data_IF_749342420198
#
_entry.id   IF_749342420198
#
_cell.length_a   1.000
_cell.length_b   1.000
_cell.length_c   1.000
_cell.angle_alpha   90.00
_cell.angle_beta   90.00
_cell.angle_gamma   90.00
#
_symmetry.space_group_name_H-M   'P 1'
#
loop_
_entity.id
_entity.type
_entity.pdbx_description
1 polymer ?
#
# COMPACT_ATOMS: atom_id res chain seq x y z
N UNK A 1 7.97 2.84 12.99
CA UNK A 1 8.69 3.34 11.66
C UNK A 1 9.87 1.71 11.98
N UNK A 2 9.79 0.97 11.11
CA UNK A 2 10.42 0.27 10.81
C UNK A 2 11.71 0.34 10.31
N UNK A 3 12.99 0.63 10.95
CA UNK A 3 14.29 1.53 9.97
C UNK A 3 14.50 0.76 8.81
N UNK A 4 14.93 1.05 7.90
CA UNK A 4 14.89 -0.22 6.39
C UNK A 4 15.67 -1.33 6.90
N UNK A 5 17.14 -1.01 7.82
CA UNK A 5 17.50 -2.20 8.23
C UNK A 5 17.02 -3.26 8.75
N UNK A 6 15.64 -3.21 8.97
CA UNK A 6 14.72 -4.25 10.32
C UNK A 6 14.02 -4.50 8.82
N UNK A 7 13.89 -3.91 7.76
CA UNK A 7 12.96 -4.63 6.82
C UNK A 7 14.02 -5.89 5.93
N UNK A 8 15.29 -5.32 5.94
CA UNK A 8 16.21 -6.06 5.06
C UNK A 8 16.44 -7.51 6.17
N UNK A 9 16.44 -7.27 7.33
CA UNK A 9 16.94 -8.17 8.13
C UNK A 9 15.59 -9.26 7.75
N UNK A 10 14.97 -8.61 7.88
CA UNK A 10 13.42 -9.64 7.74
C UNK A 10 13.24 -10.13 6.62
N UNK A 11 14.07 -9.69 5.46
CA UNK A 11 14.15 -10.19 4.15
C UNK A 11 15.27 -11.59 4.19
N UNK A 12 16.29 -10.98 4.47
CA UNK A 12 17.21 -12.05 4.91
C UNK A 12 16.76 -13.43 5.78
N UNK A 13 16.08 -12.94 6.80
CA UNK A 13 15.83 -13.89 7.98
C UNK A 13 14.61 -14.95 7.26
N UNK A 14 13.89 -14.47 6.31
CA UNK A 14 12.84 -14.83 5.19
C UNK A 14 12.88 -15.92 4.38
N UNK A 15 14.32 -15.05 3.51
CA UNK A 15 15.18 -16.11 2.82
C UNK A 15 15.72 -17.59 3.21
N UNK A 16 16.50 -17.29 4.12
CA UNK A 16 17.16 -18.15 5.80
C UNK A 16 16.21 -19.46 5.90
N UNK A 17 14.81 -19.10 6.23
CA UNK A 17 13.74 -20.13 6.51
C UNK A 17 13.63 -20.93 5.35
N UNK A 18 13.69 -20.08 3.90
CA UNK A 18 12.62 -20.71 3.18
C UNK A 18 14.46 -21.84 2.50
N UNK A 19 15.35 -21.50 2.77
CA UNK A 19 16.10 -22.50 1.99
C UNK A 19 16.87 -23.63 3.64
N UNK A 20 16.80 -23.25 4.56
CA UNK A 20 17.10 -24.10 5.16
C UNK A 20 15.69 -25.12 5.55
N UNK A 21 14.31 -24.60 6.06
CA UNK A 21 12.80 -25.64 6.29
C UNK A 21 11.85 -25.17 4.74
N UNK A 22 12.50 -25.94 3.89
CA UNK A 22 11.31 -25.77 2.87
C UNK A 22 10.32 -26.67 2.81
N UNK A 23 9.14 -25.71 2.64
CA UNK A 23 7.66 -25.92 2.72
C UNK A 23 7.35 -26.11 4.29
N UNK A 24 8.26 -25.63 5.56
CA UNK A 24 8.07 -25.49 6.33
C UNK A 24 7.14 -24.25 6.85
N UNK A 25 6.87 -22.88 5.85
CA UNK A 25 6.12 -21.68 5.79
C UNK A 25 6.11 -21.14 3.92
N UNK A 26 4.48 -21.57 3.57
CA UNK A 26 4.38 -21.66 2.53
C UNK A 26 4.12 -20.07 2.27
N UNK A 27 4.61 -19.78 1.16
CA UNK A 27 3.55 -18.05 0.74
C UNK A 27 2.24 -17.43 0.97
N UNK A 28 1.15 -18.71 0.64
CA UNK A 28 -0.02 -18.81 1.26
C UNK A 28 0.42 -18.64 2.57
N UNK A 29 0.71 -19.00 3.57
CA UNK A 29 0.84 -18.76 4.64
C UNK A 29 0.99 -17.91 5.24
N UNK A 30 1.62 -17.17 4.68
CA UNK A 30 2.06 -15.55 4.71
C UNK A 30 1.14 -14.44 4.11
N UNK A 31 0.53 -14.77 3.21
CA UNK A 31 -0.71 -14.34 2.73
C UNK A 31 -1.95 -14.19 3.43
N UNK A 32 -1.81 -15.10 4.57
CA UNK A 32 -3.14 -15.07 5.42
C UNK A 32 -3.02 -14.54 6.48
N UNK A 33 -1.22 -14.30 6.97
CA UNK A 33 -1.42 -13.46 8.34
C UNK A 33 -1.59 -12.24 8.02
N UNK A 34 -1.66 -11.49 6.91
CA UNK A 34 -1.88 -10.20 6.16
C UNK A 34 -3.12 -9.72 5.08
N UNK A 35 -3.96 -10.52 5.10
CA UNK A 35 -5.21 -10.57 4.33
C UNK A 35 -6.16 -10.85 5.16
N UNK A 36 -7.54 -10.96 4.84
CA UNK A 36 -8.61 -11.64 4.83
C UNK A 36 -9.24 -11.42 3.71
N UNK A 37 -10.06 -12.60 3.89
CA UNK A 37 -11.36 -13.13 2.76
C UNK A 37 -12.64 -12.05 3.14
N UNK A 38 -13.13 -11.63 2.03
CA UNK A 38 -14.39 -11.19 2.64
C UNK A 38 -15.57 -11.60 1.23
N UNK A 39 -16.41 -11.97 1.80
CA UNK A 39 -18.20 -12.35 0.88
C UNK A 39 -18.57 -11.23 0.41
N UNK A 40 -19.02 -11.24 -0.99
CA UNK A 40 -19.57 -10.67 -1.82
C UNK A 40 -20.58 -10.62 -2.17
N UNK A 41 -22.28 -10.61 -2.10
CA UNK A 41 -23.18 -11.12 -3.06
C UNK A 41 -23.37 -9.85 -3.63
N UNK A 42 -24.18 -10.65 -5.01
CA UNK A 42 -25.01 -9.12 -5.79
C UNK A 42 -26.20 -9.52 -4.90
N UNK A 43 -27.28 -8.69 -5.11
CA UNK A 43 -28.05 -8.28 -4.69
C UNK A 43 -29.12 -8.26 -6.14
N UNK A 44 -30.19 -9.06 -6.18
CA UNK A 44 -30.89 -8.79 -7.47
C UNK A 44 -32.03 -7.61 -7.28
N UNK A 45 -31.63 -6.75 -8.20
CA UNK A 45 -32.64 -5.25 -8.09
C UNK A 45 -34.15 -5.46 -8.31
N UNK A 46 -34.61 -6.75 -8.93
CA UNK A 46 -35.84 -6.85 -9.21
C UNK A 46 -36.50 -7.45 -7.24
N UNK A 47 -36.01 -8.53 -7.11
CA UNK A 47 -36.06 -9.15 -5.99
C UNK A 47 -35.70 -8.91 -4.58
N UNK A 48 -34.81 -8.10 -4.78
CA UNK A 48 -34.05 -7.69 -3.36
C UNK A 48 -33.87 -8.93 -2.96
N UNK A 49 -33.21 -9.70 -2.91
CA UNK A 49 -32.72 -10.65 -2.74
C UNK A 49 -31.13 -11.68 -3.08
N UNK A 50 -30.42 -11.74 -2.46
CA UNK A 50 -29.23 -12.16 -2.82
C UNK A 50 -28.92 -13.00 -4.14
N UNK A 51 -28.98 -12.78 -5.38
CA UNK A 51 -28.80 -13.58 -6.48
C UNK A 51 -28.08 -14.97 -6.34
N UNK A 52 -28.81 -15.78 -6.91
CA UNK A 52 -28.14 -17.28 -6.83
C UNK A 52 -27.00 -17.21 -8.03
N UNK A 53 -26.00 -17.67 -7.08
CA UNK A 53 -24.66 -18.37 -8.08
C UNK A 53 -23.83 -16.48 -7.26
N UNK A 54 -24.04 -15.64 -6.98
CA UNK A 54 -24.01 -14.43 -6.90
C UNK A 54 -22.53 -14.01 -5.76
N UNK A 55 -22.28 -15.53 -4.93
CA UNK A 55 -21.12 -15.01 -3.81
C UNK A 55 -19.36 -14.93 -4.76
N UNK A 56 -19.16 -13.96 -4.86
CA UNK A 56 -17.68 -13.86 -4.64
C UNK A 56 -16.54 -13.30 -3.51
N UNK A 57 -15.78 -14.32 -3.25
CA UNK A 57 -14.86 -14.12 -2.59
C UNK A 57 -13.89 -13.02 -2.74
N UNK A 58 -13.92 -12.39 -2.50
CA UNK A 58 -12.17 -11.51 -2.59
C UNK A 58 -11.15 -11.44 -1.41
N UNK A 59 -10.18 -11.46 -1.51
CA UNK A 59 -8.98 -11.42 -0.51
C UNK A 59 -8.26 -9.82 -0.44
N UNK A 60 -8.63 -9.55 0.63
CA UNK A 60 -7.90 -8.52 1.08
C UNK A 60 -6.95 -7.78 1.79
N UNK A 61 -6.05 -7.07 1.50
CA UNK A 61 -4.68 -6.90 2.53
C UNK A 61 -5.35 -6.33 3.98
N UNK A 62 -5.30 -6.53 5.05
CA UNK A 62 -5.57 -6.21 6.15
C UNK A 62 -5.18 -4.61 6.58
N UNK A 63 -5.77 -3.94 7.89
CA UNK A 63 -5.64 -2.47 7.40
C UNK A 63 -4.13 -2.26 8.69
N UNK A 64 -3.67 -1.04 8.48
CA UNK A 64 -2.72 -0.83 9.66
C UNK A 64 -1.44 -1.17 9.00
N UNK A 65 -1.55 -1.98 7.88
CA UNK A 65 0.23 -2.75 7.38
C UNK A 65 0.80 -1.56 6.59
N UNK A 66 1.85 -1.47 6.92
CA UNK A 66 3.02 -0.49 5.83
C UNK A 66 3.66 -0.76 5.45
N UNK A 67 3.80 -0.86 4.14
CA UNK A 67 4.54 -1.02 2.72
C UNK A 67 5.65 -0.10 2.66
N UNK A 68 6.70 -0.35 2.50
CA UNK A 68 8.06 0.00 1.93
C UNK A 68 8.19 0.12 0.38
N UNK A 69 8.69 1.18 -0.19
CA UNK A 69 8.90 1.22 -1.48
C UNK A 69 10.06 2.23 -2.07
N UNK A 70 10.60 2.00 -2.95
CA UNK A 70 11.74 2.76 -2.94
C UNK A 70 11.67 3.10 -4.57
N UNK A 71 11.93 4.65 -4.72
CA UNK A 71 11.54 5.24 -5.89
C UNK A 71 12.60 6.16 -6.20
N UNK A 72 13.06 5.56 -7.96
CA UNK A 72 14.67 6.44 -7.96
C UNK A 72 14.27 7.51 -9.07
N UNK A 73 14.89 8.96 -9.06
CA UNK A 73 14.49 9.56 -10.15
C UNK A 73 15.41 10.13 -10.82
N UNK A 74 15.38 9.85 -12.01
CA UNK A 74 16.68 10.21 -12.91
C UNK A 74 16.86 11.48 -12.92
N UNK A 75 17.90 12.58 -12.89
CA UNK A 75 18.06 13.45 -12.99
C UNK A 75 16.65 14.46 -12.05
N UNK A 76 17.41 14.04 -10.75
CA UNK A 76 16.51 14.30 -9.99
C UNK A 76 16.57 15.77 -9.49
N UNK A 77 15.81 16.58 -9.63
CA UNK A 77 15.38 18.12 -9.96
C UNK A 77 14.74 17.86 -8.15
N UNK A 78 14.93 19.38 -7.77
CA UNK A 78 13.87 19.73 -6.19
C UNK A 78 12.22 19.64 -7.26
N UNK A 79 12.00 20.52 -8.18
CA UNK A 79 10.91 20.42 -8.99
C UNK A 79 10.11 18.99 -9.30
N UNK A 80 10.93 17.82 -9.73
CA UNK A 80 10.24 16.60 -9.76
C UNK A 80 10.03 16.24 -8.22
N UNK A 81 10.91 16.03 -7.10
CA UNK A 81 10.81 16.16 -5.59
C UNK A 81 9.54 16.69 -5.53
N UNK A 82 8.96 17.57 -5.40
CA UNK A 82 7.88 18.26 -5.11
C UNK A 82 6.98 17.96 -6.39
N UNK A 83 6.44 17.54 -7.52
CA UNK A 83 5.47 17.02 -8.49
C UNK A 83 5.28 15.85 -7.67
N UNK A 84 6.46 15.04 -7.50
CA UNK A 84 6.17 13.63 -6.52
C UNK A 84 5.29 13.49 -5.32
N UNK A 85 6.01 14.79 -4.61
CA UNK A 85 4.99 14.49 -3.03
C UNK A 85 3.78 15.16 -3.11
N UNK A 86 3.27 15.89 -4.25
CA UNK A 86 1.84 16.78 -4.01
C UNK A 86 1.18 14.87 -4.85
N UNK A 87 1.84 14.26 -6.12
CA UNK A 87 0.91 13.10 -6.30
C UNK A 87 1.07 12.11 -5.53
N UNK A 88 1.92 11.72 -4.07
CA UNK A 88 1.71 11.40 -2.92
C UNK A 88 0.35 11.83 -2.31
N UNK A 89 0.30 13.06 -1.81
CA UNK A 89 -0.51 13.84 -1.20
C UNK A 89 -1.89 13.51 -1.53
N UNK A 90 -1.87 13.63 -3.04
CA UNK A 90 -3.28 13.56 -3.60
C UNK A 90 -3.87 11.68 -3.62
N UNK A 91 -2.72 10.99 -3.47
CA UNK A 91 -3.20 9.28 -4.03
C UNK A 91 -3.40 8.89 -2.39
N UNK A 92 -4.78 8.55 -2.24
CA UNK A 92 -5.81 8.33 -1.46
C UNK A 92 -5.99 6.76 -0.88
N UNK A 93 -6.20 6.55 -2.34
CA UNK A 93 -6.59 4.74 -2.65
C UNK A 93 -5.85 4.11 -3.29
N UNK A 94 -5.30 3.04 -3.53
CA UNK A 94 -4.63 1.84 -4.47
C UNK A 94 -5.44 0.70 -4.37
N UNK A 95 -5.56 -0.31 -5.55
CA UNK A 95 -5.96 -1.26 -5.60
C UNK A 95 -7.54 -1.47 -6.26
N UNK A 96 -8.37 -2.58 -6.30
CA UNK A 96 -9.31 -2.29 -6.66
C UNK A 96 -10.88 -1.96 -6.29
N UNK A 97 -12.17 -1.48 -6.16
CA UNK A 97 -12.90 -1.62 -5.99
C UNK A 97 -12.66 -0.74 -4.65
N UNK A 98 -11.83 0.54 -5.47
CA UNK A 98 -11.99 1.56 -4.30
C UNK A 98 -13.68 2.18 -3.67
N UNK A 99 -14.39 2.24 -4.92
CA UNK A 99 -15.74 2.85 -4.73
C UNK A 99 -16.59 2.18 -3.46
N UNK A 100 -16.13 0.96 -3.08
CA UNK A 100 -16.83 0.12 -2.41
C UNK A 100 -16.27 0.61 -0.49
N UNK A 101 -14.85 0.97 -0.59
CA UNK A 101 -14.63 1.83 1.42
C UNK A 101 -13.59 0.65 0.99
N UNK A 102 -12.80 0.14 -0.28
CA UNK A 102 -11.31 -0.46 0.10
C UNK A 102 -10.51 0.20 -0.62
N UNK A 103 -9.12 -0.07 0.21
CA UNK A 103 -7.85 0.39 -0.65
C UNK A 103 -7.37 1.37 -0.06
N UNK A 104 -7.97 2.22 0.92
CA UNK A 104 -7.87 3.91 1.36
C UNK A 104 -6.22 3.38 2.03
N UNK A 105 -5.43 4.85 1.78
CA UNK A 105 -4.23 4.67 1.84
C UNK A 105 -3.56 5.77 2.51
N UNK A 106 -2.50 5.91 2.99
CA UNK A 106 -1.71 7.17 3.74
C UNK A 106 -0.27 7.05 2.84
N UNK A 107 0.27 8.03 2.53
CA UNK A 107 1.25 7.83 2.00
C UNK A 107 2.29 8.60 2.54
N UNK A 108 3.67 8.37 2.78
CA UNK A 108 4.80 9.41 3.23
C UNK A 108 6.15 9.33 2.07
N UNK A 109 6.57 10.32 2.11
CA UNK A 109 7.67 10.19 1.29
C UNK A 109 9.32 10.72 2.30
N UNK A 110 9.70 9.69 2.42
CA UNK A 110 11.25 9.33 3.37
C UNK A 110 12.15 10.10 2.78
N UNK A 111 12.86 10.94 3.40
CA UNK A 111 14.67 10.98 3.33
C UNK A 111 14.99 11.37 4.20
N UNK A 112 16.62 10.28 4.28
CA UNK A 112 17.03 10.31 5.48
C UNK A 112 16.30 9.70 6.54
N UNK A 113 15.18 8.88 6.73
CA UNK A 113 14.46 8.88 7.87
C UNK A 113 13.57 9.68 8.30
N UNK A 114 13.32 11.11 7.58
CA UNK A 114 12.45 12.34 7.61
C UNK A 114 11.58 12.18 6.89
N UNK A 115 10.05 12.16 7.27
CA UNK A 115 9.50 12.59 5.94
C UNK A 115 9.15 14.39 5.34
N UNK A 116 9.61 14.11 4.15
CA UNK A 116 9.86 15.80 3.71
C UNK A 116 8.92 16.22 2.83
N UNK A 117 7.51 15.23 2.30
CA UNK A 117 6.28 15.64 1.59
C UNK A 117 5.84 17.09 2.38
N UNK A 118 5.46 17.06 3.08
CA UNK A 118 5.04 18.29 4.11
C UNK A 118 5.82 19.53 3.88
N UNK A 119 7.11 19.75 3.59
CA UNK A 119 7.84 21.02 3.28
C UNK A 119 7.94 20.84 2.09
N UNK A 120 7.98 20.01 0.67
CA UNK A 120 8.13 20.57 -0.45
C UNK A 120 6.69 21.00 -0.69
N UNK A 121 5.50 20.46 -0.16
CA UNK A 121 4.43 20.69 -0.82
C UNK A 121 4.16 22.50 -0.55
N UNK A 122 4.51 22.68 1.10
CA UNK A 122 4.61 23.91 1.21
C UNK A 122 5.26 24.96 0.82
N UNK A 123 6.50 24.84 0.41
CA UNK A 123 7.61 25.50 -0.73
C UNK A 123 6.88 25.58 -1.61
N UNK A 124 6.11 25.07 -2.10
CA UNK A 124 5.51 24.86 -3.97
C UNK A 124 3.98 25.92 -3.79
N UNK A 125 3.41 25.72 -2.67
CA UNK A 125 2.12 26.48 -2.50
C UNK A 125 2.77 28.34 -2.11
N UNK A 126 4.06 28.38 -1.42
CA UNK A 126 4.62 29.47 -0.96
C UNK A 126 5.30 30.30 -2.60
N UNK A 127 5.76 29.33 -3.17
CA UNK A 127 6.50 29.78 -4.68
C UNK A 127 5.10 30.26 -5.77
N UNK A 128 4.36 29.64 -5.63
CA UNK A 128 3.03 29.95 -6.87
C UNK A 128 2.26 31.39 -6.74
N UNK A 129 2.88 32.40 -5.45
CA UNK A 129 2.35 33.43 -5.11
C UNK A 129 3.27 34.79 -5.62
N UNK A 130 3.93 34.56 -6.91
CA UNK A 130 4.96 35.21 -7.66
C UNK A 130 4.49 35.74 -9.04
#
# INVERSE_FOLDING_TARGET
LAPQGAARQMEEDWLYLQERYPGFVSAQDVLSLYTSLRYQTMIDRETGTAAETSLRNIRVVDEGLVFYGTVRLKGGTRKKLTILALALRNLSHAGMKRNRGFGRISCAMLQNGKDIRSVLVDDALKGGKA
#
